data_IF_396954665505
#
_entry.id   IF_396954665505
#
_cell.length_a   1.000
_cell.length_b   1.000
_cell.length_c   1.000
_cell.angle_alpha   90.00
_cell.angle_beta   90.00
_cell.angle_gamma   90.00
#
_symmetry.space_group_name_H-M   'P 1'
#
loop_
_entity.id
_entity.type
_entity.pdbx_description
1 polymer ?
#
# COMPACT_ATOMS: atom_id res chain seq x y z
N UNK A 1 -10.27 -13.99 6.30
CA UNK A 1 -9.23 -14.65 6.02
C UNK A 1 -9.23 -14.71 4.76
N UNK A 2 -8.35 -13.79 4.13
CA UNK A 2 -8.12 -13.48 2.58
C UNK A 2 -6.98 -14.71 2.24
N UNK A 3 -7.36 -15.77 1.18
CA UNK A 3 -6.55 -16.78 0.23
C UNK A 3 -5.98 -15.98 -1.42
N UNK A 4 -4.82 -16.22 -1.17
CA UNK A 4 -3.71 -16.39 -2.45
C UNK A 4 -4.73 -16.63 -3.45
N UNK A 5 -4.91 -16.19 -4.38
CA UNK A 5 -6.33 -16.47 -5.97
C UNK A 5 -5.04 -16.98 -6.90
N UNK A 6 -4.13 -16.30 -6.85
CA UNK A 6 -3.01 -16.54 -7.67
C UNK A 6 -1.44 -16.11 -7.98
N UNK A 7 -0.52 -17.04 -7.77
CA UNK A 7 0.90 -17.00 -7.01
C UNK A 7 1.73 -16.02 -8.33
N UNK A 8 2.87 -15.41 -7.71
CA UNK A 8 4.13 -15.07 -9.02
C UNK A 8 5.12 -15.01 -8.01
N UNK A 9 5.99 -16.01 -8.35
CA UNK A 9 7.51 -15.88 -7.48
C UNK A 9 8.72 -15.22 -7.93
N UNK A 10 8.74 -14.64 -7.23
CA UNK A 10 10.13 -13.66 -7.48
C UNK A 10 11.40 -13.60 -6.54
N UNK A 11 12.67 -13.92 -7.03
CA UNK A 11 13.74 -14.19 -6.02
C UNK A 11 14.82 -12.93 -5.74
N UNK A 12 14.87 -12.11 -5.27
CA UNK A 12 15.26 -11.03 -4.77
C UNK A 12 16.88 -11.49 -4.64
N UNK A 13 17.68 -10.65 -5.89
CA UNK A 13 18.82 -10.91 -6.43
C UNK A 13 20.38 -10.68 -5.61
N UNK A 14 19.70 -9.36 -4.07
CA UNK A 14 20.66 -9.03 -3.35
C UNK A 14 19.83 -9.14 -1.57
N UNK A 15 20.82 -9.18 -0.73
CA UNK A 15 20.40 -8.56 0.52
C UNK A 15 19.66 -7.59 0.71
N UNK A 16 18.36 -7.78 0.73
CA UNK A 16 17.98 -6.43 1.51
C UNK A 16 17.52 -6.68 3.02
N UNK A 17 17.70 -5.72 3.65
CA UNK A 17 17.72 -5.15 5.15
C UNK A 17 16.22 -5.07 5.06
N UNK A 18 15.71 -5.81 5.71
CA UNK A 18 13.87 -6.02 5.52
C UNK A 18 13.68 -5.56 7.31
N UNK A 19 13.97 -4.98 7.84
CA UNK A 19 13.00 -4.44 8.98
C UNK A 19 12.22 -3.71 8.96
N UNK A 20 11.46 -4.07 10.26
CA UNK A 20 9.93 -3.75 9.96
C UNK A 20 9.75 -2.12 10.05
N UNK A 21 10.56 -1.33 11.03
CA UNK A 21 10.63 0.06 11.17
C UNK A 21 11.07 0.81 9.86
N UNK A 22 12.10 0.18 9.03
CA UNK A 22 12.51 0.93 8.14
C UNK A 22 11.56 1.10 6.90
N UNK A 23 11.18 -0.45 6.54
CA UNK A 23 10.20 -0.81 5.64
C UNK A 23 8.57 0.68 5.92
N UNK A 24 8.36 0.35 7.61
CA UNK A 24 6.93 1.62 8.03
C UNK A 24 7.33 2.72 7.37
N UNK A 25 8.72 3.18 7.18
CA UNK A 25 9.31 4.88 6.85
C UNK A 25 9.20 4.93 5.43
N UNK A 26 9.48 4.14 4.96
CA UNK A 26 9.43 4.23 3.34
C UNK A 26 8.09 3.71 2.72
N UNK A 27 7.29 2.83 3.43
CA UNK A 27 6.26 2.95 3.18
C UNK A 27 5.10 4.10 3.30
N UNK A 28 4.92 4.59 3.94
CA UNK A 28 4.64 5.65 4.64
C UNK A 28 4.19 6.94 3.67
N UNK A 29 6.08 6.90 2.74
CA UNK A 29 5.24 7.92 1.66
C UNK A 29 5.05 7.62 0.29
N UNK A 30 4.06 6.25 0.28
CA UNK A 30 3.63 5.59 -0.86
C UNK A 30 2.37 5.14 -0.28
N UNK A 31 1.56 6.40 0.37
CA UNK A 31 0.61 5.80 1.10
C UNK A 31 -0.49 6.28 -0.10
N UNK A 32 -1.99 5.22 -0.36
CA UNK A 32 -2.86 5.45 -1.12
C UNK A 32 -3.20 6.78 -1.07
N UNK A 33 -3.51 7.38 -1.92
CA UNK A 33 -4.19 8.89 -1.65
C UNK A 33 -5.52 9.09 -2.98
N UNK A 34 -7.01 9.48 -2.79
CA UNK A 34 -7.66 9.51 -3.48
C UNK A 34 -7.38 10.01 -4.66
N UNK A 35 -8.15 9.33 -5.68
CA UNK A 35 -7.87 9.78 -7.16
C UNK A 35 -8.37 11.59 -7.80
N UNK A 36 -7.74 12.18 -7.99
CA UNK A 36 -8.54 13.50 -7.83
C UNK A 36 -9.32 13.48 -9.45
N UNK A 37 -10.34 14.53 -9.51
CA UNK A 37 -11.21 14.57 -10.80
C UNK A 37 -10.80 14.29 -12.16
N UNK A 38 -9.22 14.66 -12.44
CA UNK A 38 -8.77 14.63 -13.84
C UNK A 38 -7.60 13.67 -13.51
N UNK A 39 -7.07 12.82 -12.18
CA UNK A 39 -6.18 11.54 -12.28
C UNK A 39 -6.76 10.52 -12.82
N UNK A 40 -6.29 9.80 -13.92
CA UNK A 40 -6.83 8.49 -14.37
C UNK A 40 -6.38 7.00 -13.89
N UNK A 41 -4.96 7.40 -12.71
CA UNK A 41 -5.24 6.11 -11.82
C UNK A 41 -4.25 6.53 -10.89
N UNK A 42 -4.77 6.28 -9.34
CA UNK A 42 -3.66 6.39 -8.63
C UNK A 42 -3.64 5.32 -7.80
N UNK A 43 -1.99 4.56 -7.54
CA UNK A 43 -1.68 3.40 -6.68
C UNK A 43 -0.63 3.57 -5.55
N UNK A 44 -1.35 3.04 -4.51
CA UNK A 44 -0.69 3.75 -3.39
C UNK A 44 -0.86 2.61 -2.56
N UNK A 45 0.03 1.89 -0.92
CA UNK A 45 -0.42 1.07 -0.54
C UNK A 45 -1.31 1.62 0.74
N UNK A 46 -2.00 0.17 0.83
CA UNK A 46 -3.19 -0.09 1.78
C UNK A 46 -2.91 -0.68 2.50
N UNK A 47 -3.69 -0.73 3.82
CA UNK A 47 -3.44 -1.82 4.83
C UNK A 47 -3.68 -3.02 4.52
N UNK A 48 -3.50 -4.33 4.52
CA UNK A 48 -3.85 -5.40 4.52
C UNK A 48 -5.00 -6.31 5.32
N UNK A 49 -5.24 -5.39 6.76
CA UNK A 49 -6.50 -5.40 7.36
C UNK A 49 -7.56 -4.57 7.06
N UNK A 50 -7.89 -4.81 6.06
CA UNK A 50 -9.27 -4.06 5.80
C UNK A 50 -8.96 -2.67 5.73
N UNK A 51 -9.46 -2.17 4.65
CA UNK A 51 -10.00 -0.90 4.06
C UNK A 51 -10.85 0.07 5.40
N UNK A 52 -10.44 0.18 6.68
CA UNK A 52 -11.19 1.06 7.32
C UNK A 52 -10.59 2.46 7.34
N UNK A 53 -9.85 2.90 6.56
CA UNK A 53 -9.97 4.40 6.28
C UNK A 53 -11.00 5.39 5.67
N UNK A 54 -12.31 5.11 5.79
CA UNK A 54 -13.14 5.53 5.09
C UNK A 54 -13.69 6.57 5.58
N UNK A 55 -13.51 8.20 5.46
CA UNK A 55 -14.41 9.10 5.30
C UNK A 55 -13.57 10.16 6.65
N UNK A 56 -13.02 10.23 6.63
CA UNK A 56 -12.44 11.80 7.47
C UNK A 56 -12.17 12.86 6.86
N UNK A 57 -11.78 12.97 5.54
CA UNK A 57 -11.28 13.75 4.80
C UNK A 57 -12.01 14.79 4.07
N UNK A 58 -13.65 14.09 3.93
CA UNK A 58 -14.28 14.11 2.51
C UNK A 58 -15.42 15.08 3.16
N UNK A 59 -15.02 15.98 4.63
CA UNK A 59 -15.55 17.00 4.36
C UNK A 59 -15.04 17.97 5.03
N UNK A 60 -14.71 19.19 4.19
CA UNK A 60 -13.95 20.41 4.81
C UNK A 60 -14.56 21.35 3.60
#
# INVERSE_FOLDING_TARGET
MLWFKNLMVYRLSRDVALTADEMEKQLSAFAFTPCGSQDMAKTGLGFPDGFSQRRADARG
#
